data_IF_068225537678
#
_entry.id   IF_068225537678
#
_cell.length_a   1.000
_cell.length_b   1.000
_cell.length_c   1.000
_cell.angle_alpha   90.00
_cell.angle_beta   90.00
_cell.angle_gamma   90.00
#
_symmetry.space_group_name_H-M   'P 1'
#
loop_
_entity.id
_entity.type
_entity.pdbx_description
1 polymer ?
#
# COMPACT_ATOMS: atom_id res chain seq x y z
N UNK A 1 11.97 -35.13 -81.71
CA UNK A 1 12.83 -36.79 -80.82
C UNK A 1 13.26 -36.00 -79.96
N UNK A 2 14.00 -36.34 -78.23
CA UNK A 2 13.61 -36.01 -77.10
C UNK A 2 14.81 -35.09 -76.73
N UNK A 3 14.81 -34.53 -75.54
CA UNK A 3 14.70 -34.04 -74.59
C UNK A 3 15.33 -32.91 -73.89
N UNK A 4 14.85 -32.00 -72.97
CA UNK A 4 15.08 -30.88 -72.22
C UNK A 4 15.84 -31.37 -71.02
N UNK A 5 16.59 -30.71 -70.43
CA UNK A 5 17.54 -30.73 -68.75
C UNK A 5 16.87 -29.59 -68.29
N UNK A 6 16.09 -29.33 -67.66
CA UNK A 6 15.97 -28.31 -66.43
C UNK A 6 17.10 -28.26 -65.43
N UNK A 7 17.53 -26.77 -64.95
CA UNK A 7 18.66 -26.77 -63.68
C UNK A 7 16.93 -26.05 -62.21
N UNK A 8 16.70 -26.64 -61.69
CA UNK A 8 15.71 -26.55 -60.62
C UNK A 8 16.14 -25.00 -59.65
N UNK A 9 15.70 -23.81 -59.63
CA UNK A 9 15.91 -23.01 -59.35
C UNK A 9 15.49 -23.39 -57.84
N UNK A 10 16.14 -23.02 -56.73
CA UNK A 10 16.00 -23.52 -55.27
C UNK A 10 15.02 -21.86 -54.87
N UNK A 11 13.80 -22.18 -53.63
CA UNK A 11 12.79 -21.40 -53.45
C UNK A 11 13.64 -20.95 -52.30
N UNK A 12 13.82 -19.22 -52.69
CA UNK A 12 14.05 -18.43 -50.85
C UNK A 12 13.83 -19.17 -50.17
N UNK A 13 14.82 -19.52 -49.15
CA UNK A 13 15.08 -19.26 -47.80
C UNK A 13 15.19 -18.00 -46.98
N UNK A 14 15.05 -17.31 -47.49
CA UNK A 14 14.91 -16.24 -46.69
C UNK A 14 14.31 -14.94 -46.39
N UNK A 15 13.04 -14.82 -46.88
CA UNK A 15 12.18 -14.51 -46.98
C UNK A 15 10.99 -14.23 -45.42
N UNK A 16 10.67 -15.52 -45.25
CA UNK A 16 9.81 -15.66 -43.96
C UNK A 16 10.98 -15.69 -42.65
N UNK A 17 11.58 -15.48 -42.44
CA UNK A 17 12.87 -15.03 -41.10
C UNK A 17 12.51 -13.95 -41.02
N UNK A 18 12.78 -12.71 -42.51
CA UNK A 18 12.42 -11.48 -41.83
C UNK A 18 11.69 -10.95 -41.14
N UNK A 19 10.11 -11.61 -41.57
CA UNK A 19 8.65 -11.37 -41.09
C UNK A 19 8.51 -11.85 -39.51
N UNK A 20 9.08 -12.93 -39.21
CA UNK A 20 8.87 -13.32 -37.89
C UNK A 20 9.72 -12.47 -36.66
N UNK A 21 11.14 -12.17 -37.14
CA UNK A 21 11.81 -11.05 -36.27
C UNK A 21 10.97 -9.58 -36.00
N UNK A 22 9.95 -8.61 -36.94
CA UNK A 22 9.47 -7.21 -36.69
C UNK A 22 8.45 -7.93 -35.94
N UNK A 23 7.62 -9.48 -36.27
CA UNK A 23 6.13 -10.05 -35.54
C UNK A 23 6.91 -10.32 -34.09
N UNK A 24 7.83 -10.96 -33.90
CA UNK A 24 7.98 -11.24 -32.33
C UNK A 24 8.41 -9.70 -31.59
N UNK A 25 9.16 -8.56 -32.37
CA UNK A 25 9.25 -7.58 -31.67
C UNK A 25 8.05 -6.78 -31.13
N UNK A 26 7.29 -6.94 -32.33
CA UNK A 26 5.78 -6.60 -32.11
C UNK A 26 4.90 -7.16 -31.13
N UNK A 27 5.33 -8.59 -30.77
CA UNK A 27 4.57 -9.13 -29.63
C UNK A 27 5.12 -9.18 -28.64
N UNK A 28 6.82 -8.71 -28.14
CA UNK A 28 7.51 -8.39 -27.17
C UNK A 28 6.88 -7.09 -26.75
N UNK A 29 7.21 -5.52 -27.31
CA UNK A 29 6.13 -4.79 -27.08
C UNK A 29 4.71 -4.64 -26.41
N UNK A 30 3.70 -5.58 -26.96
CA UNK A 30 2.62 -5.67 -26.70
C UNK A 30 2.68 -6.45 -25.00
N UNK A 31 3.83 -7.45 -24.93
CA UNK A 31 3.23 -8.32 -23.86
C UNK A 31 4.30 -6.98 -22.49
N UNK A 32 5.49 -6.62 -22.62
CA UNK A 32 5.55 -5.55 -22.04
C UNK A 32 5.01 -4.25 -21.61
N UNK A 33 3.76 -3.97 -22.55
CA UNK A 33 2.58 -3.23 -22.07
C UNK A 33 1.78 -3.53 -21.55
N UNK A 34 1.35 -5.08 -21.09
CA UNK A 34 0.23 -5.63 -20.28
C UNK A 34 1.05 -5.82 -18.69
N UNK A 35 2.30 -6.00 -19.36
CA UNK A 35 3.35 -6.18 -17.52
C UNK A 35 3.14 -4.73 -16.73
N UNK A 36 3.35 -3.61 -17.50
CA UNK A 36 3.66 -2.87 -16.60
C UNK A 36 2.09 -2.55 -16.62
N UNK A 37 1.20 -2.25 -16.53
CA UNK A 37 -0.38 -2.33 -16.08
C UNK A 37 -0.61 -2.65 -14.32
N UNK A 38 0.33 -3.70 -14.00
CA UNK A 38 0.03 -4.85 -13.06
C UNK A 38 1.29 -4.65 -12.43
N UNK A 39 1.51 -4.02 -11.22
CA UNK A 39 2.59 -3.75 -10.10
C UNK A 39 2.02 -4.44 -8.78
N UNK A 40 3.19 -5.71 -8.52
CA UNK A 40 3.15 -6.07 -7.44
C UNK A 40 3.33 -4.93 -6.47
N UNK A 41 2.12 -5.67 -5.39
CA UNK A 41 2.30 -4.71 -3.78
C UNK A 41 2.62 -5.98 -2.94
N UNK A 42 3.60 -6.17 -2.24
CA UNK A 42 4.05 -7.24 -1.37
C UNK A 42 3.27 -6.62 0.11
N UNK A 43 2.62 -7.88 0.79
CA UNK A 43 2.04 -7.51 1.86
C UNK A 43 3.50 -6.97 3.02
N UNK A 44 3.08 -6.07 3.81
CA UNK A 44 4.41 -5.61 4.98
C UNK A 44 5.07 -4.92 4.17
N UNK A 45 5.34 -4.36 2.63
CA UNK A 45 6.36 -3.53 1.76
C UNK A 45 5.55 -2.64 1.36
N UNK A 46 5.66 -1.12 2.07
CA UNK A 46 5.50 -0.14 1.11
C UNK A 46 6.08 0.01 0.18
N UNK A 47 5.20 0.68 -0.79
CA UNK A 47 5.75 1.36 -1.88
C UNK A 47 5.68 2.87 -1.94
N UNK A 48 7.03 3.52 -1.99
CA UNK A 48 7.02 5.21 -1.92
C UNK A 48 7.24 5.51 -2.98
N UNK A 49 6.80 6.88 -3.01
CA UNK A 49 6.99 7.79 -4.07
C UNK A 49 6.12 7.57 -5.11
N UNK A 50 4.97 6.58 -5.34
CA UNK A 50 4.21 6.38 -6.58
C UNK A 50 3.82 7.56 -7.26
N UNK A 51 3.79 7.26 -8.80
CA UNK A 51 2.96 8.71 -9.30
C UNK A 51 2.24 7.61 -10.56
N UNK A 52 0.91 8.80 -10.37
CA UNK A 52 -0.20 8.40 -11.55
C UNK A 52 -0.59 9.95 -12.81
N UNK A 53 -1.14 9.73 -13.34
CA UNK A 53 -1.56 10.62 -13.85
C UNK A 53 -3.12 11.34 -13.14
N UNK A 54 -2.74 12.66 -12.86
CA UNK A 54 -3.55 13.46 -11.73
C UNK A 54 -5.53 13.39 -12.16
N UNK A 55 -5.66 13.63 -13.62
CA UNK A 55 -6.77 13.15 -14.39
C UNK A 55 -6.74 12.18 -15.09
N UNK A 56 -7.75 11.33 -14.67
CA UNK A 56 -7.84 9.72 -15.03
C UNK A 56 -7.00 8.83 -14.85
N UNK A 57 -6.10 9.08 -13.49
CA UNK A 57 -5.28 7.92 -13.06
C UNK A 57 -5.57 6.88 -12.62
N UNK A 58 -5.50 5.45 -13.01
CA UNK A 58 -6.00 3.80 -12.69
C UNK A 58 -4.42 3.41 -12.92
N UNK A 59 -4.69 2.94 -11.66
CA UNK A 59 -3.42 1.63 -11.63
C UNK A 59 -4.50 0.28 -10.79
N UNK A 60 -3.56 0.02 -11.26
CA UNK A 60 -4.17 -1.94 -10.30
C UNK A 60 -2.63 -2.64 -10.21
N UNK A 61 -3.11 -2.86 -8.51
CA UNK A 61 -1.71 -3.56 -7.90
C UNK A 61 -2.67 -4.75 -7.60
N UNK A 62 -1.27 -6.12 -8.02
CA UNK A 62 -1.45 -7.69 -7.69
C UNK A 62 -0.88 -7.53 -6.68
N UNK A 63 -2.00 -8.12 -5.46
CA UNK A 63 -1.23 -7.92 -3.73
C UNK A 63 -0.07 -9.78 -3.92
N UNK A 64 0.89 -9.58 -3.14
CA UNK A 64 1.55 -10.44 -3.13
C UNK A 64 1.59 -11.21 -1.91
N UNK A 65 1.90 -12.39 -1.01
CA UNK A 65 2.22 -12.98 -0.05
C UNK A 65 1.02 -12.99 0.61
N UNK A 66 -0.11 -13.00 -0.05
CA UNK A 66 -1.25 -13.55 0.85
C UNK A 66 -1.56 -14.44 1.36
N UNK A 67 -1.59 -14.90 3.07
CA UNK A 67 -2.06 -15.78 3.57
C UNK A 67 -3.39 -15.91 3.49
N UNK A 68 -4.12 -17.25 3.37
CA UNK A 68 -5.58 -18.23 3.50
C UNK A 68 -6.01 -17.56 4.44
N UNK A 69 -7.71 -17.15 4.94
CA UNK A 69 -8.26 -16.70 5.61
C UNK A 69 -7.94 -15.14 6.51
N UNK A 70 -6.44 -15.01 6.30
CA UNK A 70 -5.74 -13.46 7.15
C UNK A 70 -6.56 -12.90 6.62
N UNK A 71 -6.59 -11.94 7.47
CA UNK A 71 -7.34 -9.93 7.58
C UNK A 71 -6.16 -9.21 6.86
N UNK A 72 -6.56 -8.13 6.36
CA UNK A 72 -5.76 -7.59 5.35
C UNK A 72 -6.46 -6.11 5.10
N UNK A 73 -5.35 -4.93 5.47
CA UNK A 73 -5.65 -3.25 5.26
C UNK A 73 -4.96 -2.67 4.26
N UNK A 74 -5.41 -2.49 2.90
CA UNK A 74 -4.66 -1.42 2.21
C UNK A 74 -4.66 -0.28 2.52
N UNK A 75 -3.68 0.64 2.50
CA UNK A 75 -3.80 2.24 3.09
C UNK A 75 -2.86 2.62 1.73
N UNK A 76 -3.32 3.86 1.07
CA UNK A 76 -3.12 5.06 0.50
C UNK A 76 -2.95 6.51 1.96
N UNK A 77 -1.28 6.99 1.28
CA UNK A 77 -1.30 8.27 1.62
C UNK A 77 -0.90 9.28 0.34
N UNK A 78 -0.63 10.20 0.76
CA UNK A 78 -0.34 11.37 -0.12
C UNK A 78 -0.22 12.87 0.13
N UNK A 79 0.68 13.58 -0.31
CA UNK A 79 0.53 15.05 0.08
C UNK A 79 -0.48 15.82 0.16
N UNK A 80 -1.12 16.31 1.13
CA UNK A 80 -2.34 17.35 0.81
C UNK A 80 -1.90 18.52 0.37
N UNK A 81 -0.41 18.76 0.16
CA UNK A 81 -0.41 19.99 -1.10
C UNK A 81 -0.87 19.92 -2.70
N UNK A 82 -1.36 18.39 -2.93
CA UNK A 82 -1.98 18.40 -4.19
C UNK A 82 -3.51 18.03 -4.13
N UNK A 83 -4.21 18.67 -4.36
CA UNK A 83 -5.56 18.68 -3.84
C UNK A 83 -5.95 17.22 -5.19
N UNK A 84 -6.18 16.24 -4.14
CA UNK A 84 -6.50 14.73 -5.16
C UNK A 84 -7.19 14.10 -4.33
N UNK A 85 -8.26 13.41 -4.73
CA UNK A 85 -9.44 12.26 -4.08
C UNK A 85 -8.69 11.08 -4.90
N UNK A 86 -8.14 9.86 -3.85
CA UNK A 86 -8.09 8.73 -4.15
C UNK A 86 -8.83 7.55 -4.23
N UNK A 87 -9.19 6.94 -4.57
CA UNK A 87 -9.95 5.72 -4.05
C UNK A 87 -10.06 4.46 -4.32
N UNK A 88 -9.80 3.59 -3.62
CA UNK A 88 -9.62 1.89 -3.22
C UNK A 88 -10.66 1.02 -3.35
N UNK A 89 -10.67 0.57 -4.97
CA UNK A 89 -11.26 -0.98 -4.62
C UNK A 89 -10.98 -2.11 -4.87
N UNK A 90 -11.08 -3.31 -4.22
CA UNK A 90 -11.15 -4.84 -4.50
C UNK A 90 -11.51 -5.02 -5.99
N UNK A 91 -10.63 -5.84 -6.66
CA UNK A 91 -10.96 -6.57 -8.01
C UNK A 91 -10.53 -7.57 -8.28
N UNK A 92 -11.26 -8.87 -8.78
CA UNK A 92 -11.29 -10.28 -8.86
C UNK A 92 -9.78 -10.45 -9.80
N UNK A 93 -10.18 -9.39 -11.08
CA UNK A 93 -9.13 -9.67 -11.89
C UNK A 93 -8.93 -7.53 -12.83
N UNK A 94 -7.86 -8.18 -13.71
CA UNK A 94 -6.83 -6.76 -14.08
C UNK A 94 -8.40 -6.21 -14.94
N UNK A 95 -9.01 -7.37 -15.71
CA UNK A 95 -10.00 -6.81 -16.76
C UNK A 95 -11.13 -6.51 -16.15
N UNK A 96 -11.55 -6.63 -14.74
CA UNK A 96 -12.78 -6.33 -14.00
C UNK A 96 -13.18 -5.02 -13.32
N UNK A 97 -11.36 -4.10 -13.74
CA UNK A 97 -11.63 -2.92 -13.43
C UNK A 97 -12.73 -2.06 -13.88
N UNK A 98 -13.57 -2.45 -14.94
CA UNK A 98 -14.15 -1.43 -15.75
C UNK A 98 -15.84 -1.75 -14.72
N UNK A 99 -16.03 -2.94 -14.43
CA UNK A 99 -17.50 -3.07 -13.45
C UNK A 99 -17.41 -2.39 -12.04
N UNK A 100 -17.92 -1.41 -12.26
CA UNK A 100 -18.43 -0.06 -10.86
C UNK A 100 -18.93 -1.07 -9.80
N UNK A 101 -18.83 -1.84 -8.91
CA UNK A 101 -19.54 -2.53 -8.13
C UNK A 101 -19.22 -1.22 -6.98
N UNK A 102 -20.52 -0.92 -6.70
CA UNK A 102 -21.20 0.00 -5.47
C UNK A 102 -20.62 -0.31 -4.05
N UNK A 103 -19.68 -0.28 -4.05
CA UNK A 103 -19.44 -0.20 -2.62
C UNK A 103 -19.11 1.34 -1.90
N UNK A 104 -20.46 1.00 -0.71
CA UNK A 104 -20.44 2.50 -0.47
C UNK A 104 -19.24 2.75 0.67
N UNK A 105 -18.63 3.64 -0.01
CA UNK A 105 -17.82 4.89 0.56
C UNK A 105 -17.96 4.95 2.57
N UNK A 106 -17.86 4.35 3.33
CA UNK A 106 -17.85 4.29 4.39
C UNK A 106 -17.26 5.93 5.31
N UNK A 107 -16.02 6.30 4.86
CA UNK A 107 -15.50 7.68 4.66
C UNK A 107 -14.32 8.02 3.39
N UNK A 108 -14.28 9.40 3.05
CA UNK A 108 -12.98 9.56 2.63
C UNK A 108 -12.32 9.31 3.14
N UNK A 109 -11.36 8.34 3.35
CA UNK A 109 -10.19 7.76 3.77
C UNK A 109 -10.06 6.34 3.22
N UNK A 110 -9.06 6.45 2.25
CA UNK A 110 -8.23 5.47 1.48
C UNK A 110 -7.59 4.10 1.97
N UNK A 111 -8.65 3.72 2.67
CA UNK A 111 -8.57 2.73 3.53
C UNK A 111 -9.66 1.42 3.46
N UNK A 112 -9.20 0.41 3.04
CA UNK A 112 -9.88 -0.83 2.67
C UNK A 112 -9.59 -2.16 3.47
N UNK A 113 -10.38 -2.20 4.01
CA UNK A 113 -9.93 -4.29 4.69
C UNK A 113 -10.71 -4.98 4.34
N UNK A 114 -10.04 -5.85 4.06
CA UNK A 114 -10.67 -7.11 3.23
C UNK A 114 -10.20 -8.72 3.88
N UNK A 115 -10.91 -9.55 3.88
CA UNK A 115 -10.16 -11.22 3.94
C UNK A 115 -9.69 -11.39 3.19
N UNK A 116 -8.76 -12.69 2.70
CA UNK A 116 -7.90 -13.12 1.71
C UNK A 116 -9.44 -14.68 2.12
N UNK A 117 -10.50 -14.95 2.16
CA UNK A 117 -11.04 -16.48 1.85
C UNK A 117 -10.69 -17.37 0.42
N UNK A 118 -9.67 -17.07 0.63
CA UNK A 118 -8.91 -18.39 0.09
C UNK A 118 -8.45 -18.34 -1.46
N UNK A 119 -8.78 -17.24 -1.67
CA UNK A 119 -8.29 -16.48 -3.06
C UNK A 119 -6.85 -16.25 -3.62
N UNK A 120 -6.33 -17.24 -4.44
CA UNK A 120 -4.93 -17.28 -4.06
C UNK A 120 -4.20 -16.18 -4.88
N UNK A 121 -5.03 -14.75 -5.97
CA UNK A 121 -4.89 -13.69 -6.06
C UNK A 121 -6.11 -12.09 -5.95
N UNK A 122 -5.45 -11.66 -5.68
CA UNK A 122 -6.05 -10.07 -5.12
C UNK A 122 -5.81 -8.99 -5.83
N UNK A 123 -7.08 -8.21 -6.62
CA UNK A 123 -6.36 -7.02 -7.07
C UNK A 123 -6.66 -5.52 -6.37
N UNK A 124 -6.00 -4.44 -6.54
CA UNK A 124 -6.56 -3.19 -6.17
C UNK A 124 -6.56 -2.16 -7.04
N UNK A 125 -7.30 -1.97 -7.36
CA UNK A 125 -7.76 -0.71 -7.83
C UNK A 125 -7.52 0.68 -7.36
N UNK A 126 -6.63 1.30 -7.86
CA UNK A 126 -6.33 2.66 -7.56
C UNK A 126 -6.99 3.79 -8.61
N UNK A 127 -7.68 4.31 -8.07
CA UNK A 127 -7.98 5.41 -8.99
C UNK A 127 -7.57 6.74 -8.31
N UNK A 128 -7.36 8.38 -9.16
CA UNK A 128 -7.17 9.29 -8.85
C UNK A 128 -8.27 10.34 -9.46
N UNK A 129 -8.79 11.31 -8.85
CA UNK A 129 -9.46 12.58 -9.18
C UNK A 129 -8.86 13.77 -8.68
N UNK A 130 -8.78 15.09 -9.51
CA UNK A 130 -8.62 16.18 -9.30
C UNK A 130 -9.43 16.62 -7.83
N UNK A 131 -8.98 16.80 -6.90
CA UNK A 131 -10.49 17.42 -5.48
C UNK A 131 -10.09 19.22 -5.81
N UNK A 132 -11.01 19.75 -5.55
CA UNK A 132 -11.18 21.37 -4.98
C UNK A 132 -10.65 22.46 -6.40
N UNK A 133 -10.93 23.65 -6.26
CA UNK A 133 -10.89 24.51 -7.18
C UNK A 133 -9.59 25.26 -7.41
N UNK A 134 -8.89 25.30 -8.50
CA UNK A 134 -7.42 25.63 -8.29
C UNK A 134 -7.70 27.83 -7.90
N UNK A 135 -7.07 27.85 -6.47
CA UNK A 135 -6.68 28.79 -6.36
C UNK A 135 -6.44 30.09 -7.16
N UNK A 136 -5.05 29.35 -7.87
CA UNK A 136 -4.57 30.39 -9.04
C UNK A 136 -5.41 29.89 -10.43
N UNK A 137 -5.76 31.10 -11.02
CA UNK A 137 -6.15 31.02 -11.90
C UNK A 137 -5.18 31.31 -12.63
N UNK A 138 -4.63 30.52 -13.94
CA UNK A 138 -3.78 30.37 -15.52
C UNK A 138 -2.32 29.89 -14.98
N UNK A 139 -2.23 29.29 -13.67
CA UNK A 139 -0.97 28.41 -13.53
C UNK A 139 -1.54 26.45 -14.28
N UNK A 140 -0.32 25.84 -14.55
CA UNK A 140 -0.56 24.44 -14.52
C UNK A 140 -0.80 23.89 -13.61
N UNK A 141 -1.41 23.47 -13.42
CA UNK A 141 -1.95 22.13 -12.42
C UNK A 141 -0.99 20.90 -12.23
N UNK A 142 -0.76 20.23 -11.11
CA UNK A 142 0.24 19.57 -11.66
C UNK A 142 -0.61 17.91 -11.64
N UNK A 143 0.06 17.88 -13.45
CA UNK A 143 -0.39 16.76 -13.94
C UNK A 143 0.12 15.05 -13.15
N UNK A 144 0.69 15.30 -12.48
CA UNK A 144 1.12 14.10 -11.69
C UNK A 144 0.82 13.72 -9.99
N UNK A 145 -0.22 12.60 -9.66
CA UNK A 145 -0.61 12.84 -8.21
C UNK A 145 0.31 11.52 -7.83
N UNK A 146 1.55 11.64 -6.68
CA UNK A 146 1.96 11.46 -5.80
C UNK A 146 1.35 10.88 -4.28
N UNK A 147 1.87 9.31 -4.14
CA UNK A 147 1.23 8.75 -3.29
C UNK A 147 2.09 7.71 -2.69
N UNK A 148 1.89 7.24 -1.30
CA UNK A 148 2.63 5.44 -1.27
C UNK A 148 1.38 4.67 -0.85
N UNK A 149 1.72 3.67 -1.02
CA UNK A 149 0.58 2.34 -1.13
C UNK A 149 1.12 1.51 -0.02
N UNK A 150 0.36 0.63 0.47
CA UNK A 150 0.52 -0.28 1.60
C UNK A 150 -0.16 -1.44 1.33
N UNK A 151 0.02 -2.74 1.86
CA UNK A 151 -0.91 -3.80 2.52
C UNK A 151 -0.62 -4.48 3.76
N UNK A 152 -0.63 -4.17 4.53
CA UNK A 152 -0.94 -4.65 5.77
C UNK A 152 -1.73 -6.05 6.22
N UNK A 153 -0.87 -6.74 7.30
CA UNK A 153 -1.89 -8.26 7.95
C UNK A 153 -2.35 -7.64 8.82
N UNK A 154 -3.49 -7.53 9.26
CA UNK A 154 -3.94 -8.21 10.72
C UNK A 154 -4.70 -8.93 11.27
N UNK A 155 -4.13 -8.86 12.42
CA UNK A 155 -4.59 -9.59 13.61
C UNK A 155 -5.35 -9.19 14.59
N UNK A 156 -6.56 -9.72 15.14
CA UNK A 156 -7.45 -8.99 15.74
C UNK A 156 -8.27 -7.50 15.18
N UNK A 157 -8.02 -7.39 13.43
CA UNK A 157 -8.13 -6.12 13.62
C UNK A 157 -7.23 -5.01 13.49
N UNK A 158 -5.91 -5.36 13.91
CA UNK A 158 -4.95 -4.65 13.91
C UNK A 158 -3.61 -4.68 13.59
N UNK A 159 -3.22 -3.79 12.43
CA UNK A 159 -1.98 -4.61 11.81
C UNK A 159 -0.71 -4.91 12.51
N UNK A 160 -0.29 -6.19 12.48
CA UNK A 160 0.84 -6.60 13.17
C UNK A 160 1.73 -6.07 13.31
N UNK A 161 2.22 -4.59 12.73
CA UNK A 161 3.20 -4.18 13.05
C UNK A 161 3.28 -3.34 14.15
N UNK A 162 1.51 -2.85 14.72
CA UNK A 162 1.55 -2.38 16.15
C UNK A 162 1.42 -2.99 17.25
N UNK A 163 1.32 -4.59 17.33
CA UNK A 163 1.23 -5.39 17.83
C UNK A 163 2.54 -5.18 19.07
N UNK A 164 3.94 -5.20 18.66
CA UNK A 164 4.89 -4.33 19.29
C UNK A 164 4.41 -3.10 20.92
N UNK A 165 3.57 -2.24 20.05
CA UNK A 165 3.35 -1.40 21.00
C UNK A 165 2.14 -1.68 21.79
N UNK A 166 1.50 -2.37 21.45
CA UNK A 166 0.46 -3.17 23.10
C UNK A 166 1.54 -4.13 23.50
N UNK A 167 2.27 -4.70 23.48
CA UNK A 167 3.06 -5.57 24.60
C UNK A 167 3.98 -4.56 25.19
N UNK A 168 4.69 -3.61 24.72
CA UNK A 168 5.08 -2.75 25.23
C UNK A 168 4.60 -1.86 26.12
N UNK A 169 3.33 -1.59 26.02
CA UNK A 169 2.08 -0.98 26.81
C UNK A 169 1.68 -1.34 27.73
N UNK A 170 1.58 -3.20 27.83
CA UNK A 170 1.67 -4.04 28.98
C UNK A 170 2.31 -3.97 29.85
N UNK A 171 3.67 -4.20 29.32
CA UNK A 171 5.22 -4.08 30.18
C UNK A 171 5.12 -3.08 30.86
N UNK A 172 4.77 -1.92 30.53
CA UNK A 172 4.70 -0.55 31.31
C UNK A 172 4.08 -0.04 32.52
N UNK A 173 2.54 -0.99 31.92
CA UNK A 173 1.43 -0.96 33.57
C UNK A 173 2.00 -2.19 34.02
N UNK A 174 2.41 -3.00 33.88
CA UNK A 174 3.05 -4.26 34.68
C UNK A 174 3.94 -3.40 35.61
N UNK A 175 5.31 -2.82 34.74
CA UNK A 175 6.25 -1.86 35.76
C UNK A 175 5.62 -0.84 36.59
N UNK A 176 5.00 0.08 36.26
CA UNK A 176 4.07 0.85 37.03
C UNK A 176 3.57 0.45 38.34
N UNK A 177 2.72 -0.92 37.93
CA UNK A 177 2.04 -1.73 38.98
C UNK A 177 3.04 -2.09 40.43
N UNK A 178 4.08 -2.48 39.85
CA UNK A 178 5.17 -3.36 40.51
C UNK A 178 6.20 -1.93 40.99
N UNK A 179 6.43 -0.79 40.63
CA UNK A 179 7.20 0.48 41.47
C UNK A 179 6.61 0.33 42.70
N UNK A 180 5.65 1.15 43.71
CA UNK A 180 5.28 0.93 44.29
C UNK A 180 5.44 -0.31 45.72
N UNK A 181 5.73 -1.77 44.86
CA UNK A 181 6.27 -2.60 45.91
C UNK A 181 7.45 -2.73 46.41
N UNK A 182 8.57 -2.13 44.94
CA UNK A 182 9.57 -2.08 44.90
C UNK A 182 10.42 -0.91 45.78
N UNK A 183 9.78 0.05 45.32
CA UNK A 183 9.95 1.59 46.08
C UNK A 183 9.67 1.42 47.36
N UNK A 184 10.31 1.40 48.53
CA UNK A 184 9.69 1.90 49.98
C UNK A 184 9.25 3.24 50.08
N UNK A 185 7.38 2.49 49.68
CA UNK A 185 6.53 3.67 50.21
C UNK A 185 6.91 4.16 51.45
N UNK A 186 7.19 3.36 52.21
CA UNK A 186 7.52 3.94 53.68
C UNK A 186 8.24 4.81 54.30
N UNK A 187 9.32 4.77 53.08
CA UNK A 187 10.80 5.57 53.69
C UNK A 187 10.29 7.51 52.83
N UNK A 188 9.83 7.00 51.81
CA UNK A 188 9.23 8.45 51.22
C UNK A 188 7.84 9.40 52.31
N UNK A 189 7.11 8.46 52.72
CA UNK A 189 5.90 9.17 53.37
C UNK A 189 6.41 9.47 54.55
N UNK A 190 7.38 8.80 55.21
CA UNK A 190 8.39 8.88 56.52
C UNK A 190 9.15 9.92 56.59
N UNK A 191 9.89 10.36 55.54
CA UNK A 191 10.67 11.78 54.92
C UNK A 191 9.87 12.75 55.36
N UNK A 192 8.52 12.54 54.49
CA UNK A 192 7.73 14.14 54.12
C UNK A 192 7.25 14.66 56.13
N UNK A 193 6.73 13.53 56.31
CA UNK A 193 6.11 13.56 57.92
C UNK A 193 7.44 14.16 58.58
N UNK A 194 8.45 13.92 58.14
CA UNK A 194 9.55 14.27 59.58
C UNK A 194 10.21 15.71 59.43
N UNK A 195 9.65 16.10 57.95
CA UNK A 195 10.20 17.42 57.76
C UNK A 195 9.06 18.81 58.07
N UNK A 196 8.51 17.70 57.69
CA UNK A 196 6.39 18.93 58.37
C UNK A 196 6.71 19.18 60.12
N UNK A 197 7.45 17.87 60.57
CA UNK A 197 6.95 18.02 62.06
C UNK A 197 8.33 18.82 62.91
N UNK A 198 9.19 18.94 61.87
CA UNK A 198 10.23 19.87 62.18
C UNK A 198 9.91 21.49 61.64
N UNK A 199 9.48 21.54 60.40
CA UNK A 199 9.25 23.17 60.00
C UNK A 199 8.05 23.90 61.02
N UNK A 200 7.30 22.85 61.50
CA UNK A 200 6.10 23.54 62.73
C UNK A 200 6.78 23.76 63.95
N UNK A 201 8.04 23.12 64.67
CA UNK A 201 8.65 23.14 65.98
C UNK A 201 9.26 24.43 65.50
N UNK A 202 9.79 24.72 64.53
CA UNK A 202 10.78 26.26 63.98
C UNK A 202 10.11 27.28 64.12
N UNK A 203 8.66 27.57 63.67
CA UNK A 203 7.85 28.42 63.93
C UNK A 203 6.97 28.61 65.36
N UNK A 204 7.34 27.76 66.21
CA UNK A 204 7.05 27.68 67.44
C UNK A 204 7.91 28.26 68.65
N UNK A 205 9.27 28.58 68.42
CA UNK A 205 10.07 28.59 68.61
C UNK A 205 10.53 30.55 68.49
#
# INVERSE_FOLDING_TARGET
MPSPWRPLASPCRGRDILLLVPALLLLSTVAHSVEDLTRALSVGKELVGETMPLRHGRRVYRIDGLRPSAWYEVKISYPASIPSSFSIRLVDGPDDADWSSTNRRLLNTEKIIFKAEGRSQVYVLVTVEPEGVVAKPNVQERELALFNIVCDELALGIPLFAWWVGIAAIISIVLASLAPLVLPLHKVLNFEGSDLSKTDTAKMS
#
